data_IF_157811664892
#
_entry.id   IF_157811664892
#
_cell.length_a   1.000
_cell.length_b   1.000
_cell.length_c   1.000
_cell.angle_alpha   90.00
_cell.angle_beta   90.00
_cell.angle_gamma   90.00
#
_symmetry.space_group_name_H-M   'P 1'
#
loop_
_entity.id
_entity.type
_entity.pdbx_description
1 polymer ?
#
# COMPACT_ATOMS: atom_id res chain seq x y z
N UNK A 1 4.22 -16.95 10.41
CA UNK A 1 3.20 -16.28 9.91
C UNK A 1 1.97 -15.98 9.51
N UNK A 2 1.10 -15.26 10.65
CA UNK A 2 0.24 -15.14 10.29
C UNK A 2 -0.72 -15.05 9.33
N UNK A 3 -1.69 -15.82 8.50
CA UNK A 3 -2.42 -15.27 7.49
C UNK A 3 -3.23 -14.22 7.89
N UNK A 4 -3.08 -13.05 7.09
CA UNK A 4 -4.12 -12.41 7.90
C UNK A 4 -5.28 -12.30 6.81
N UNK A 5 -6.41 -12.86 7.67
CA UNK A 5 -7.57 -13.32 6.93
C UNK A 5 -8.26 -12.12 6.57
N UNK A 6 -7.82 -11.10 6.84
CA UNK A 6 -8.23 -9.45 5.89
C UNK A 6 -7.26 -8.77 5.25
N UNK A 7 -6.13 -9.64 4.68
CA UNK A 7 -5.60 -8.96 3.49
C UNK A 7 -6.25 -8.09 2.55
N UNK A 8 -7.31 -8.55 2.02
CA UNK A 8 -8.12 -7.79 1.05
C UNK A 8 -8.55 -6.31 1.76
N UNK A 9 -8.81 -6.14 2.87
CA UNK A 9 -9.50 -5.32 4.02
C UNK A 9 -8.28 -4.31 3.86
N UNK A 10 -7.13 -4.87 4.30
CA UNK A 10 -5.77 -4.07 4.41
C UNK A 10 -5.32 -3.41 3.43
N UNK A 11 -5.23 -3.94 2.09
CA UNK A 11 -4.86 -3.78 1.03
C UNK A 11 -6.10 -2.32 0.81
N UNK A 12 -7.34 -2.58 0.89
CA UNK A 12 -8.16 -1.67 0.14
C UNK A 12 -7.93 -0.28 1.10
N UNK A 13 -7.86 -0.17 2.81
CA UNK A 13 -7.08 0.20 3.57
C UNK A 13 -5.84 1.46 2.96
N UNK A 14 -4.80 0.70 2.66
CA UNK A 14 -3.65 1.03 2.25
C UNK A 14 -3.96 1.69 1.26
N UNK A 15 -4.71 1.07 0.24
CA UNK A 15 -5.28 1.86 -1.13
C UNK A 15 -5.43 3.36 -0.62
N UNK A 16 -6.59 3.57 0.18
CA UNK A 16 -7.84 4.50 0.50
C UNK A 16 -6.40 5.63 1.06
N UNK A 17 -5.86 5.34 2.30
CA UNK A 17 -4.48 6.05 3.02
C UNK A 17 -3.36 6.88 2.00
N UNK A 18 -3.10 5.76 0.87
CA UNK A 18 -2.11 6.20 0.05
C UNK A 18 -2.81 6.95 -1.06
N UNK A 19 -4.04 7.19 -1.55
CA UNK A 19 -4.66 8.19 -1.96
C UNK A 19 -4.65 9.31 -1.61
N UNK A 20 -4.92 9.28 -0.03
CA UNK A 20 -4.92 10.53 1.05
C UNK A 20 -3.53 11.41 0.94
N UNK A 21 -3.00 10.27 1.23
CA UNK A 21 -0.81 10.93 1.04
C UNK A 21 -0.55 10.90 0.12
N UNK A 22 -0.75 10.54 -1.37
CA UNK A 22 -0.77 11.14 -2.55
C UNK A 22 -1.22 12.79 -3.24
N UNK A 23 -2.11 13.12 -2.28
CA UNK A 23 -3.05 14.13 -2.67
C UNK A 23 -2.66 15.39 -1.58
N UNK A 24 -1.92 14.73 -0.34
CA UNK A 24 -1.35 15.57 0.58
C UNK A 24 0.51 16.06 0.48
N UNK A 25 0.85 15.31 -1.00
CA UNK A 25 2.27 15.16 -1.91
C UNK A 25 1.77 15.61 -2.98
N UNK A 26 0.66 16.13 -3.29
CA UNK A 26 0.44 16.89 -4.74
C UNK A 26 0.34 16.14 -5.91
N UNK A 27 -0.09 15.03 -5.66
CA UNK A 27 -0.61 13.76 -6.20
C UNK A 27 -2.10 14.27 -6.46
N UNK A 28 -3.12 14.85 -7.17
CA UNK A 28 -4.28 14.72 -7.02
C UNK A 28 -5.12 14.15 -8.09
N UNK A 29 -4.69 13.36 -9.08
CA UNK A 29 -4.44 12.97 -11.01
C UNK A 29 -4.44 11.36 -10.69
N UNK A 30 -4.19 10.49 -9.39
CA UNK A 30 -4.24 9.27 -9.51
C UNK A 30 -5.01 8.26 -9.72
N UNK A 31 -6.33 8.72 -9.61
CA UNK A 31 -7.55 8.02 -10.00
C UNK A 31 -8.23 7.93 -11.34
N UNK A 32 -7.56 9.15 -12.46
CA UNK A 32 -8.01 9.21 -13.41
C UNK A 32 -7.88 8.65 -14.86
N UNK A 33 -8.23 6.95 -14.54
CA UNK A 33 -7.69 5.56 -15.50
C UNK A 33 -6.28 4.90 -15.86
N UNK A 34 -5.99 4.65 -14.34
CA UNK A 34 -4.89 3.91 -14.26
C UNK A 34 -5.64 2.69 -13.94
N UNK A 35 -5.01 1.23 -14.29
CA UNK A 35 -5.90 0.57 -13.76
C UNK A 35 -5.48 0.33 -12.24
N UNK A 36 -6.31 -0.77 -11.82
CA UNK A 36 -6.40 -1.14 -10.26
C UNK A 36 -4.94 -1.71 -9.64
N UNK A 37 -3.95 -2.19 -10.91
CA UNK A 37 -2.40 -2.39 -10.75
C UNK A 37 -1.75 -1.22 -10.81
N UNK A 38 -1.61 -0.42 -11.60
CA UNK A 38 -0.97 0.97 -12.06
C UNK A 38 -0.87 1.93 -10.44
N UNK A 39 -2.49 1.32 -9.80
CA UNK A 39 -2.74 2.32 -8.53
C UNK A 39 -1.94 1.83 -7.60
N UNK A 40 -1.68 0.56 -7.27
CA UNK A 40 -0.67 0.07 -6.24
C UNK A 40 0.59 0.36 -6.78
N UNK A 41 1.19 0.14 -7.61
CA UNK A 41 2.65 0.93 -8.06
C UNK A 41 2.51 1.73 -7.70
N UNK A 42 1.84 3.08 -8.37
CA UNK A 42 1.89 4.77 -8.14
C UNK A 42 2.01 4.63 -6.46
N UNK A 43 1.42 4.24 -5.68
CA UNK A 43 1.40 4.50 -4.29
C UNK A 43 2.32 3.72 -3.74
N UNK A 44 3.07 2.60 -4.23
CA UNK A 44 3.80 2.12 -3.41
C UNK A 44 5.53 2.60 -3.92
N UNK A 45 5.27 3.34 -5.21
CA UNK A 45 6.22 4.39 -5.53
C UNK A 45 6.33 5.20 -4.38
N UNK A 46 5.35 5.93 -4.35
CA UNK A 46 5.57 7.47 -3.67
C UNK A 46 5.82 7.18 -2.19
N UNK A 47 5.49 5.70 -1.73
CA UNK A 47 5.48 5.78 -0.31
C UNK A 47 7.33 5.35 -0.31
N UNK A 48 7.86 4.33 -1.52
CA UNK A 48 9.14 4.14 -1.24
C UNK A 48 10.12 5.44 -1.24
N UNK A 49 9.66 6.35 -2.06
CA UNK A 49 10.72 7.69 -2.49
C UNK A 49 9.84 9.03 -1.06
N UNK A 50 8.80 8.85 -0.81
CA UNK A 50 8.94 9.04 0.75
C UNK A 50 9.55 8.88 1.88
N UNK A 51 9.99 7.48 1.86
CA UNK A 51 10.72 6.63 2.70
C UNK A 51 10.02 5.99 4.02
N UNK A 52 8.94 5.75 3.43
CA UNK A 52 7.95 5.25 4.52
C UNK A 52 7.45 3.42 3.93
N UNK A 53 7.72 3.18 3.45
CA UNK A 53 8.15 1.89 2.89
C UNK A 53 9.49 1.41 2.30
N UNK A 54 10.40 0.10 3.03
CA UNK A 54 11.85 -0.22 2.10
C UNK A 54 10.88 -0.62 0.53
N UNK A 55 12.03 -0.11 -0.46
CA UNK A 55 11.98 -0.61 -1.74
C UNK A 55 12.18 -2.29 -2.33
N UNK A 56 11.72 -2.76 -2.68
CA UNK A 56 11.56 -4.59 -2.98
C UNK A 56 13.33 -4.09 -3.95
N UNK A 57 13.22 -5.30 -3.85
CA UNK A 57 14.04 -5.99 -5.02
C UNK A 57 14.17 -5.88 -6.42
N UNK A 58 14.92 -5.48 -6.97
CA UNK A 58 14.15 -5.12 -8.27
C UNK A 58 13.78 -6.51 -8.97
N UNK A 59 14.35 -8.08 -8.32
CA UNK A 59 13.58 -9.24 -9.22
C UNK A 59 12.61 -9.52 -8.79
N UNK A 60 12.27 -9.18 -7.23
CA UNK A 60 10.87 -9.03 -6.37
C UNK A 60 10.24 -8.05 -7.06
N UNK A 61 10.13 -7.10 -7.74
CA UNK A 61 9.27 -6.22 -7.89
C UNK A 61 7.85 -6.80 -8.79
N UNK A 62 7.19 -7.68 -8.00
CA UNK A 62 5.85 -8.24 -8.53
C UNK A 62 5.18 -7.99 -8.12
N UNK A 63 4.17 -7.66 -8.57
CA UNK A 63 2.50 -7.19 -8.23
C UNK A 63 1.82 -7.47 -6.66
N UNK A 64 2.08 -8.52 -6.70
CA UNK A 64 1.72 -9.47 -4.96
C UNK A 64 2.48 -9.29 -4.06
N UNK A 65 3.78 -8.60 -4.08
CA UNK A 65 4.95 -8.31 -3.33
C UNK A 65 4.42 -6.84 -3.00
N UNK A 66 4.24 -5.91 -3.81
CA UNK A 66 3.67 -4.53 -3.75
C UNK A 66 2.69 -4.60 -3.12
N UNK A 67 1.73 -5.23 -3.05
CA UNK A 67 0.10 -5.54 -2.58
C UNK A 67 0.65 -5.66 -0.93
N UNK A 68 1.56 -7.07 -0.82
CA UNK A 68 1.83 -7.14 -0.05
C UNK A 68 2.69 -6.03 1.32
N UNK A 69 3.63 -5.33 0.67
CA UNK A 69 4.19 -3.75 1.09
C UNK A 69 3.51 -3.12 1.75
N UNK A 70 2.46 -2.47 0.83
CA UNK A 70 1.38 -1.99 1.15
C UNK A 70 0.02 -2.31 2.82
N UNK A 71 0.01 -3.48 2.86
CA UNK A 71 -0.55 -4.30 3.57
C UNK A 71 0.57 -4.04 5.17
N UNK A 72 1.58 -4.33 4.68
CA UNK A 72 2.49 -4.24 5.83
C UNK A 72 2.47 -3.10 6.43
N UNK A 73 2.25 -1.60 5.53
CA UNK A 73 2.45 -0.36 5.73
C UNK A 73 1.87 -0.41 6.44
N UNK A 74 0.55 -0.59 5.95
CA UNK A 74 -0.74 -0.08 6.72
C UNK A 74 -1.17 -1.31 8.55
N UNK A 75 -0.43 -2.21 8.69
CA UNK A 75 -0.35 -2.93 9.63
C UNK A 75 0.49 -2.31 10.61
N UNK A 76 1.31 -1.35 10.13
CA UNK A 76 1.94 -0.47 10.89
C UNK A 76 2.14 0.67 11.72
N UNK A 77 1.00 1.00 10.73
CA UNK A 77 0.51 2.36 11.26
C UNK A 77 -1.25 1.76 12.01
N UNK A 78 -1.47 0.87 11.81
CA UNK A 78 -2.68 0.49 12.93
C UNK A 78 -2.62 0.00 13.90
N UNK A 79 -3.00 -0.13 15.09
CA UNK A 79 -2.40 -0.33 16.07
C UNK A 79 -2.27 -1.89 16.41
N UNK A 80 -2.01 -2.79 16.93
CA UNK A 80 -1.41 -3.98 16.95
C UNK A 80 -3.04 -4.61 17.71
N UNK A 81 -3.61 -4.03 18.06
CA UNK A 81 -5.27 -4.34 18.76
C UNK A 81 -6.19 -4.17 17.35
N UNK A 82 -6.00 -3.69 16.05
CA UNK A 82 -6.92 -3.70 15.42
C UNK A 82 -7.08 -4.98 14.32
N UNK A 83 -8.97 -5.10 14.37
CA UNK A 83 -9.17 -6.36 14.11
C UNK A 83 -8.92 -6.78 12.47
N UNK A 84 -8.58 -5.81 12.08
CA UNK A 84 -7.70 -6.56 10.49
C UNK A 84 -6.23 -7.12 10.59
N UNK A 85 -5.93 -7.50 11.74
CA UNK A 85 -4.67 -7.82 12.25
C UNK A 85 -5.01 -8.88 12.88
N UNK A 86 -6.18 -9.55 12.92
CA UNK A 86 -6.39 -10.55 13.99
C UNK A 86 -6.37 -12.29 13.12
#
# INVERSE_FOLDING_TARGET
MKKHKNEAKLLKKALELGFAFAKKQGFNDLDRGVGSTDRVECIYRLLVECKQITPLAVDKEDGVNMKHKLVLWISRLLPENHELLQ
#
